data_IF_526253347358
#
_entry.id   IF_526253347358
#
_cell.length_a   1.000
_cell.length_b   1.000
_cell.length_c   1.000
_cell.angle_alpha   90.00
_cell.angle_beta   90.00
_cell.angle_gamma   90.00
#
_symmetry.space_group_name_H-M   'P 1'
#
loop_
_entity.id
_entity.type
_entity.pdbx_description
1 polymer ?
#
# COMPACT_ATOMS: atom_id res chain seq x y z
N UNK A 1 13.00 -7.04 15.70
CA UNK A 1 13.80 -5.48 15.19
C UNK A 1 12.88 -5.59 14.12
N UNK A 2 12.88 -6.36 12.73
CA UNK A 2 12.37 -5.78 11.09
C UNK A 2 10.60 -5.65 11.22
N UNK A 3 10.06 -6.81 12.21
CA UNK A 3 8.72 -7.06 12.62
C UNK A 3 8.18 -6.05 13.23
N UNK A 4 8.79 -5.57 14.18
CA UNK A 4 8.22 -4.50 15.06
C UNK A 4 8.34 -3.07 14.63
N UNK A 5 8.96 -2.89 13.40
CA UNK A 5 8.99 -1.69 12.96
C UNK A 5 7.85 -1.50 11.55
N UNK A 6 7.36 -2.63 11.19
CA UNK A 6 6.28 -2.69 10.15
C UNK A 6 4.58 -3.03 11.07
N UNK A 7 4.75 -3.16 12.22
CA UNK A 7 3.55 -3.38 13.00
C UNK A 7 3.60 -1.80 13.78
N UNK A 8 4.51 -1.21 14.15
CA UNK A 8 4.48 0.51 14.19
C UNK A 8 3.93 1.09 13.23
N UNK A 9 4.36 0.88 12.22
CA UNK A 9 4.00 1.78 10.75
C UNK A 9 2.39 1.59 10.53
N UNK A 10 2.10 0.18 10.24
CA UNK A 10 0.82 -0.21 9.79
C UNK A 10 -0.11 0.51 11.34
N UNK A 11 0.31 -0.08 13.06
CA UNK A 11 -0.45 1.03 13.87
C UNK A 11 -0.45 2.39 13.66
N UNK A 12 0.50 2.85 13.37
CA UNK A 12 0.55 4.63 13.54
C UNK A 12 -0.41 4.80 12.47
N UNK A 13 -0.16 3.65 11.18
CA UNK A 13 -1.26 4.64 9.84
C UNK A 13 -2.44 3.71 9.91
N UNK A 14 -3.24 2.85 10.62
CA UNK A 14 -4.28 2.37 11.18
C UNK A 14 -5.51 2.91 10.09
N UNK A 15 -5.50 4.26 10.47
CA UNK A 15 -6.95 4.93 10.15
C UNK A 15 -6.70 5.21 8.20
N UNK A 16 -5.92 5.46 8.06
CA UNK A 16 -5.23 5.93 6.73
C UNK A 16 -5.25 4.30 5.64
N UNK A 17 -4.95 3.78 6.29
CA UNK A 17 -4.85 2.11 5.45
C UNK A 17 -5.98 1.68 5.84
N UNK A 18 -7.24 1.71 6.69
CA UNK A 18 -8.62 0.96 6.55
C UNK A 18 -9.21 2.35 5.34
N UNK A 19 -8.90 3.27 5.25
CA UNK A 19 -10.10 4.89 4.81
C UNK A 19 -9.48 4.17 3.20
N UNK A 20 -8.19 3.65 2.63
CA UNK A 20 -7.80 2.78 1.53
C UNK A 20 -8.44 1.85 1.36
N UNK A 21 -8.21 0.75 2.59
CA UNK A 21 -9.55 -0.85 2.58
C UNK A 21 -10.91 -0.46 1.91
N UNK A 22 -11.58 0.68 2.47
CA UNK A 22 -13.09 1.41 2.25
C UNK A 22 -13.06 1.86 0.29
N UNK A 23 -12.06 2.45 -0.13
CA UNK A 23 -11.99 3.15 -0.94
C UNK A 23 -11.81 1.90 -2.13
N UNK A 24 -11.10 1.08 -1.72
CA UNK A 24 -10.97 -0.38 -3.04
C UNK A 24 -12.20 -1.39 -2.99
N UNK A 25 -13.30 -0.63 -1.93
CA UNK A 25 -14.61 -1.82 -1.68
C UNK A 25 -15.42 -2.62 -3.15
N UNK A 26 -15.19 -2.10 -3.79
CA UNK A 26 -15.80 -2.05 -5.54
C UNK A 26 -15.05 -2.40 -6.34
N UNK A 27 -13.27 -2.94 -5.86
CA UNK A 27 -12.91 -3.31 -6.96
C UNK A 27 -12.66 -5.26 -7.19
N UNK A 28 -12.40 -5.16 -8.27
CA UNK A 28 -12.81 -6.57 -8.65
C UNK A 28 -10.98 -7.11 -9.09
N UNK A 29 -10.86 -8.21 -8.61
CA UNK A 29 -9.23 -8.84 -9.02
C UNK A 29 -7.98 -8.09 -10.09
N UNK A 30 -9.09 -7.87 -10.76
CA UNK A 30 -8.23 -7.34 -12.22
C UNK A 30 -7.58 -5.49 -11.83
N UNK A 31 -8.61 -5.19 -11.30
CA UNK A 31 -8.04 -3.39 -10.51
C UNK A 31 -7.63 -3.55 -9.34
N UNK A 32 -7.50 -4.40 -9.01
CA UNK A 32 -6.36 -4.60 -7.78
C UNK A 32 -5.18 -4.94 -8.18
N UNK A 33 -5.04 -5.79 -9.19
CA UNK A 33 -3.62 -6.53 -9.59
C UNK A 33 -3.25 -5.08 -10.43
N UNK A 34 -3.89 -4.60 -11.01
CA UNK A 34 -3.85 -3.10 -11.96
C UNK A 34 -2.95 -2.33 -10.82
N UNK A 35 -3.54 -1.63 -9.88
CA UNK A 35 -3.25 -0.83 -8.77
C UNK A 35 -1.93 -1.49 -7.77
N UNK A 36 -2.00 -2.60 -7.86
CA UNK A 36 -0.68 -2.96 -7.17
C UNK A 36 0.27 -2.53 -8.33
N UNK A 37 0.34 -2.77 -9.04
CA UNK A 37 1.38 -2.75 -10.14
C UNK A 37 1.61 -1.19 -10.18
N UNK A 38 0.67 -0.57 -10.23
CA UNK A 38 0.84 1.18 -10.14
C UNK A 38 1.43 1.23 -8.82
N UNK A 39 1.43 1.03 -7.57
CA UNK A 39 1.59 1.18 -6.60
C UNK A 39 3.20 0.76 -6.69
N UNK A 40 3.59 -0.33 -6.98
CA UNK A 40 4.79 -1.07 -6.82
C UNK A 40 5.64 -0.03 -8.05
N UNK A 41 5.37 0.21 -9.20
CA UNK A 41 5.99 1.38 -10.19
C UNK A 41 6.46 2.28 -8.74
N UNK A 42 5.61 3.33 -8.92
CA UNK A 42 5.45 4.32 -8.34
C UNK A 42 6.85 4.41 -7.16
N UNK A 43 6.55 3.52 -6.05
CA UNK A 43 7.62 3.31 -5.38
C UNK A 43 8.94 2.89 -5.84
N UNK A 44 9.12 1.98 -6.93
CA UNK A 44 10.03 1.93 -7.79
C UNK A 44 11.17 3.24 -8.46
N UNK A 45 10.34 4.12 -9.10
CA UNK A 45 10.30 5.37 -9.68
C UNK A 45 11.20 6.03 -8.45
N UNK A 46 10.31 6.28 -7.14
CA UNK A 46 11.06 7.09 -6.17
C UNK A 46 11.95 6.73 -5.56
N UNK A 47 12.50 5.42 -5.61
CA UNK A 47 13.99 4.57 -5.03
C UNK A 47 14.86 5.66 -5.97
N UNK A 48 14.50 5.47 -6.99
CA UNK A 48 15.60 5.67 -8.19
C UNK A 48 15.98 7.26 -8.18
N UNK A 49 15.42 8.13 -7.77
CA UNK A 49 15.63 9.81 -7.44
C UNK A 49 16.77 10.07 -6.39
N UNK A 50 17.44 11.04 -6.60
CA UNK A 50 18.11 11.49 -5.84
C UNK A 50 17.89 11.53 -4.52
N UNK A 51 16.67 12.41 -4.21
CA UNK A 51 16.41 12.80 -3.08
C UNK A 51 14.78 12.26 -3.23
N UNK A 52 14.39 11.49 -1.78
CA UNK A 52 12.94 10.58 -1.94
C UNK A 52 12.55 11.33 -0.85
N UNK A 53 11.09 11.74 -1.49
CA UNK A 53 9.93 12.53 -1.15
C UNK A 53 9.55 11.86 -0.23
N UNK A 54 9.53 11.55 1.15
CA UNK A 54 9.41 10.81 2.33
C UNK A 54 7.53 10.55 2.54
N UNK A 55 7.06 11.78 1.67
CA UNK A 55 5.80 11.50 2.20
C UNK A 55 4.69 10.63 1.25
N UNK A 56 5.06 11.11 -0.26
CA UNK A 56 4.78 10.50 -1.35
C UNK A 56 5.34 8.58 -1.16
N UNK A 57 6.24 8.66 -0.70
CA UNK A 57 6.76 7.09 -0.43
C UNK A 57 5.97 6.60 0.82
N UNK A 58 5.91 7.24 1.40
CA UNK A 58 4.36 6.75 2.83
C UNK A 58 3.44 6.33 2.16
N UNK A 59 2.83 7.60 1.32
CA UNK A 59 1.21 6.96 0.89
C UNK A 59 1.23 5.86 0.03
N UNK A 60 2.60 5.80 -0.85
CA UNK A 60 2.61 4.32 -1.66
C UNK A 60 2.14 3.06 -0.78
N UNK A 61 3.30 3.43 -0.01
CA UNK A 61 3.61 2.21 1.62
C UNK A 61 2.04 1.81 1.66
N UNK A 62 1.23 2.72 2.27
CA UNK A 62 0.15 2.79 3.13
C UNK A 62 -0.59 2.41 1.80
N UNK A 63 -0.52 2.54 0.65
CA UNK A 63 -1.61 2.03 -0.17
C UNK A 63 -1.64 0.37 -0.48
N UNK A 64 -0.45 0.17 -0.79
CA UNK A 64 0.00 -0.86 -1.21
C UNK A 64 -0.06 -1.80 0.09
N UNK A 65 -0.35 -1.63 1.57
CA UNK A 65 -0.94 -2.23 2.33
C UNK A 65 -1.98 -2.41 2.66
N UNK A 66 -3.16 -1.63 2.39
CA UNK A 66 -3.94 -1.65 1.54
C UNK A 66 -4.55 -2.58 0.98
N UNK A 67 -4.35 -2.89 -0.46
CA UNK A 67 -4.04 -3.76 -1.46
C UNK A 67 -3.87 -5.38 -0.52
N UNK A 68 -2.85 -5.33 -0.22
CA UNK A 68 -3.00 -6.46 0.15
C UNK A 68 -3.40 -6.98 1.32
N UNK A 69 -4.37 -6.16 2.10
CA UNK A 69 -5.31 -6.38 3.15
C UNK A 69 -6.55 -6.77 1.88
N UNK A 70 -6.89 -6.21 1.42
CA UNK A 70 -7.64 -6.43 0.16
C UNK A 70 -7.67 -8.04 -0.87
N UNK A 71 -6.55 -8.21 -1.15
CA UNK A 71 -5.96 -9.19 -1.74
C UNK A 71 -6.55 -10.72 -0.61
N UNK A 72 -5.95 -10.74 0.65
CA UNK A 72 -5.99 -11.64 1.37
C UNK A 72 -7.49 -11.48 1.87
N UNK A 73 -8.01 -11.10 2.51
CA UNK A 73 -9.85 -11.10 2.65
C UNK A 73 -10.92 -11.53 1.49
N UNK A 74 -10.36 -10.99 0.01
CA UNK A 74 -10.71 -11.70 -0.97
C UNK A 74 -10.70 -12.32 -1.71
N UNK A 75 -9.38 -13.49 -1.16
CA UNK A 75 -8.68 -14.18 -2.40
C UNK A 75 -8.54 -14.19 -3.30
N UNK A 76 -7.79 -13.09 -3.71
CA UNK A 76 -7.25 -12.58 -4.93
C UNK A 76 -6.13 -13.07 -5.09
N UNK A 77 -5.25 -13.40 -4.09
CA UNK A 77 -4.01 -13.44 -3.87
C UNK A 77 -3.32 -15.18 -4.72
#
# INVERSE_FOLDING_TARGET
>A
MKIDAVEKFIGFHHREIMKRVEELENFGPTDICFLKGEVERGIQVLRMKKVVPLMEMRGLYIGLIAIRVVEVERGYA
#
